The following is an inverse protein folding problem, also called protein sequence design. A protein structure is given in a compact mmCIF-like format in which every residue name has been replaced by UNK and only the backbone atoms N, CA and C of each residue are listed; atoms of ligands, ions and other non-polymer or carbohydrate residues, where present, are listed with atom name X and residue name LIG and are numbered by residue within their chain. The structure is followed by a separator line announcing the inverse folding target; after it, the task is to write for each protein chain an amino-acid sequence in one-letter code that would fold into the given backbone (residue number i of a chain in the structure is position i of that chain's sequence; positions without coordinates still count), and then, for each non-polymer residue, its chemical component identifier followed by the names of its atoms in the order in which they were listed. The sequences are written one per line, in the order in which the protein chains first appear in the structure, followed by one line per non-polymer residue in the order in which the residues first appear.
data_IF_769161759759
#
_entry.id   IF_769161759759
#
_cell.length_a   1.000
_cell.length_b   1.000
_cell.length_c   1.000
_cell.angle_alpha   90.00
_cell.angle_beta   90.00
_cell.angle_gamma   90.00
#
_symmetry.space_group_name_H-M   'P 1'
#
loop_
_entity.id
_entity.type
_entity.pdbx_description
1 polymer ?
#
# COMPACT_ATOMS: atom_id res chain seq x y z
N UNK A 1 0.11 -12.83 -7.20
CA UNK A 1 0.05 -13.16 -5.98
C UNK A 1 0.12 -11.69 -5.33
N UNK A 2 0.83 -10.94 -4.89
CA UNK A 2 1.17 -10.00 -3.95
C UNK A 2 -0.25 -9.01 -4.43
N UNK A 3 -0.95 -8.90 -5.46
CA UNK A 3 -1.76 -8.36 -5.69
C UNK A 3 -3.30 -8.91 -4.51
N UNK A 4 -3.49 -9.80 -4.55
CA UNK A 4 -4.47 -10.83 -3.85
C UNK A 4 -4.03 -10.47 -2.04
N UNK A 5 -2.96 -10.12 -1.71
CA UNK A 5 -2.90 -9.58 -0.75
C UNK A 5 -3.30 -8.53 0.04
N UNK A 6 -3.06 -7.64 -1.28
CA UNK A 6 -3.21 -6.30 -1.32
C UNK A 6 -5.09 -5.80 -1.08
N UNK A 7 -5.34 -6.97 -2.39
CA UNK A 7 -7.26 -6.98 -2.17
C UNK A 7 -7.35 -7.24 -0.90
N UNK A 8 -7.26 -8.48 -0.52
CA UNK A 8 -7.57 -9.16 1.40
C UNK A 8 -7.53 -7.61 2.09
N UNK A 9 -6.42 -7.43 2.63
CA UNK A 9 -6.37 -6.14 3.00
C UNK A 9 -7.55 -5.05 3.57
N UNK A 10 -7.49 -4.77 1.53
CA UNK A 10 -8.33 -3.66 1.25
C UNK A 10 -10.00 -3.96 1.67
N UNK A 11 -10.23 -5.47 1.09
CA UNK A 11 -11.43 -5.99 1.26
C UNK A 11 -11.65 -6.19 3.46
N UNK A 12 -10.82 -6.61 4.01
CA UNK A 12 -10.98 -6.55 5.19
C UNK A 12 -11.04 -5.31 6.19
N UNK A 13 -10.69 -3.82 5.66
CA UNK A 13 -11.01 -3.17 6.01
C UNK A 13 -12.10 -2.53 5.31
N UNK A 14 -13.25 -2.97 4.48
CA UNK A 14 -14.40 -2.72 3.97
C UNK A 14 -14.29 -1.74 2.93
N UNK A 15 -13.27 -1.17 2.60
CA UNK A 15 -13.09 -0.33 1.72
C UNK A 15 -14.22 -0.26 0.52
N UNK A 16 -15.13 1.48 0.64
CA UNK A 16 -15.69 1.41 -0.38
C UNK A 16 -16.14 2.40 -1.08
N UNK A 17 -17.23 3.10 -2.10
CA UNK A 17 -17.25 4.07 -2.57
C UNK A 17 -17.78 5.29 -1.87
N UNK A 18 -16.47 6.38 -1.95
CA UNK A 18 -16.66 7.87 -1.29
C UNK A 18 -15.84 7.66 0.04
N UNK A 19 -15.11 6.22 0.28
CA UNK A 19 -14.17 6.84 1.46
C UNK A 19 -12.82 7.35 0.99
N UNK A 20 -12.22 8.58 1.84
CA UNK A 20 -10.66 8.84 1.56
C UNK A 20 -9.86 7.47 2.56
N UNK A 21 -8.90 7.22 1.17
CA UNK A 21 -8.32 5.66 1.96
C UNK A 21 -7.02 6.38 2.23
N UNK A 22 -5.79 6.81 2.75
CA UNK A 22 -4.57 6.65 2.97
C UNK A 22 -3.67 5.16 2.97
N UNK A 23 -3.21 4.95 2.17
CA UNK A 23 -2.10 3.80 2.01
C UNK A 23 -0.57 4.56 2.85
N UNK A 24 0.18 4.07 3.70
CA UNK A 24 1.01 4.22 4.12
C UNK A 24 2.47 3.22 3.44
N UNK A 25 3.57 3.57 2.79
CA UNK A 25 4.09 2.90 2.05
C UNK A 25 3.50 2.36 0.43
N UNK A 26 4.90 3.07 -0.29
CA UNK A 26 4.33 3.29 -1.86
C UNK A 26 5.17 2.16 -2.29
N UNK A 27 5.64 1.19 -1.86
CA UNK A 27 6.08 -0.28 -2.62
C UNK A 27 5.42 -0.65 -2.95
N UNK A 28 5.39 -2.26 -3.63
CA UNK A 28 4.65 -3.11 -4.21
C UNK A 28 3.17 -3.02 -3.74
N UNK A 29 3.54 -3.82 -2.38
CA UNK A 29 2.21 -4.21 -1.79
C UNK A 29 1.16 -3.17 -1.42
N UNK A 30 1.33 -1.90 -0.78
CA UNK A 30 0.97 -0.70 -1.26
C UNK A 30 0.71 0.20 -2.07
N UNK A 31 1.17 0.35 -3.35
CA UNK A 31 0.73 0.70 -5.02
C UNK A 31 -0.89 -0.33 -5.18
N UNK A 32 -0.56 -1.59 -5.13
CA UNK A 32 -1.57 -2.66 -5.03
C UNK A 32 -2.69 -2.70 -4.71
N UNK A 33 -2.37 -2.21 -3.01
CA UNK A 33 -3.55 -1.75 -2.26
C UNK A 33 -4.33 -0.53 -2.46
N UNK A 34 -3.31 0.43 -3.12
CA UNK A 34 -4.38 1.72 -3.73
C UNK A 34 -5.31 1.59 -5.24
N UNK A 35 -4.23 0.44 -5.70
CA UNK A 35 -5.58 0.27 -6.85
C UNK A 35 -6.29 -0.51 -6.58
N UNK A 36 -6.67 -1.19 -5.59
CA UNK A 36 -7.83 -2.13 -4.93
C UNK A 36 -8.40 -1.40 -4.46
N UNK A 37 -8.06 -0.15 -3.86
CA UNK A 37 -9.21 0.71 -3.20
C UNK A 37 -9.45 2.06 -4.01
N UNK A 38 -9.18 2.28 -5.21
CA UNK A 38 -9.40 3.03 -6.50
C UNK A 38 -10.76 2.09 -7.38
N UNK A 39 -10.55 0.39 -7.44
CA UNK A 39 -11.13 0.08 -8.00
C UNK A 39 -12.82 -0.29 -7.15
N UNK A 40 -12.37 -0.09 -5.88
CA UNK A 40 -13.75 0.39 -4.92
C UNK A 40 -14.53 1.32 -4.71
N UNK A 41 -14.17 2.54 -5.59
CA UNK A 41 -14.32 3.61 -5.63
C UNK A 41 -14.39 4.82 -4.37
N UNK A 42 -13.10 4.63 -3.83
CA UNK A 42 -12.17 5.32 -3.09
C UNK A 42 -11.72 6.34 -3.41
N UNK A 43 -11.55 7.38 -2.62
CA UNK A 43 -10.50 8.53 -3.22
C UNK A 43 -9.12 8.24 -2.09
N UNK A 44 -8.10 7.82 -3.40
CA UNK A 44 -6.83 7.32 -2.32
C UNK A 44 -5.47 8.15 -2.35
N UNK A 45 -4.84 8.44 -1.56
CA UNK A 45 -4.05 8.94 -1.35
C UNK A 45 -2.46 7.74 -0.83
N UNK A 46 -1.53 8.05 -1.05
CA UNK A 46 0.06 7.30 -0.97
C UNK A 46 0.81 8.16 -0.35
N UNK A 47 1.65 7.51 0.54
CA UNK A 47 2.26 8.13 1.72
C UNK A 47 3.24 7.13 1.32
N UNK A 48 4.92 7.70 1.36
CA UNK A 48 6.17 7.13 1.41
C UNK A 48 7.24 8.39 1.59
N UNK A 49 8.21 8.04 2.39
CA UNK A 49 9.63 8.71 2.37
C UNK A 49 10.15 9.13 1.37
N UNK A 50 10.06 8.17 0.34
CA UNK A 50 10.82 8.30 -0.83
C UNK A 50 10.27 9.23 -2.13
N UNK A 51 10.62 10.13 -2.72
CA UNK A 51 10.01 11.16 -3.47
C UNK A 51 10.07 10.38 -4.73
N UNK A 52 10.37 9.41 -5.28
CA UNK A 52 10.81 8.32 -6.19
C UNK A 52 9.58 7.74 -6.42
N UNK A 53 9.42 7.08 -5.32
CA UNK A 53 8.08 5.68 -5.24
C UNK A 53 6.89 6.86 -5.58
N UNK A 54 6.83 7.85 -4.55
CA UNK A 54 5.73 8.70 -4.98
C UNK A 54 5.29 9.38 -6.44
N UNK A 55 6.37 9.53 -6.87
CA UNK A 55 5.98 9.91 -8.52
C UNK A 55 5.60 8.73 -9.25
N UNK A 56 6.57 7.17 -9.16
CA UNK A 56 5.81 6.07 -9.75
C UNK A 56 4.18 5.77 -9.05
N UNK A 57 3.68 5.83 -8.33
CA UNK A 57 2.89 5.70 -7.33
C UNK A 57 1.33 6.38 -8.01
N UNK A 58 1.75 7.97 -8.81
CA UNK A 58 1.45 8.55 -9.63
C UNK A 58 0.44 8.02 -10.82
N UNK A 59 1.68 7.03 -11.75
CA UNK A 59 1.53 6.45 -12.72
C UNK A 59 -0.17 5.32 -12.55
N UNK A 60 -0.41 5.10 -11.10
CA UNK A 60 -1.45 4.48 -10.86
C UNK A 60 -2.90 4.79 -10.29
N UNK A 61 -2.97 6.33 -11.01
CA UNK A 61 -4.73 6.77 -10.73
C UNK A 61 -4.52 7.14 -9.54
N UNK A 62 -3.55 7.09 -8.44
CA UNK A 62 -3.74 7.50 -7.16
C UNK A 62 -4.47 9.39 -7.00
N UNK A 63 -5.16 8.97 -6.02
CA UNK A 63 -5.84 11.13 -6.06
C UNK A 63 -4.81 11.88 -5.37
N UNK A 64 -3.92 11.68 -4.48
CA UNK A 64 -2.64 12.44 -4.40
C UNK A 64 -1.38 11.80 -3.61
N UNK A 65 -0.28 12.08 -3.37
CA UNK A 65 0.71 11.70 -2.38
C UNK A 65 1.36 12.44 -1.66
N UNK A 66 1.82 11.67 -0.29
CA UNK A 66 2.31 12.40 0.93
C UNK A 66 3.44 11.70 1.31
N UNK A 67 4.39 12.77 1.47
CA UNK A 67 6.05 12.98 1.82
C UNK A 67 5.70 12.81 2.76
N UNK A 68 6.37 11.53 3.60
CA UNK A 68 6.32 11.15 4.91
C UNK A 68 8.14 10.78 5.34
N UNK A 69 8.74 12.09 5.19
CA UNK A 69 10.22 12.57 5.47
C UNK A 69 10.23 12.90 7.08
N UNK A 70 9.04 13.72 7.55
CA UNK A 70 8.79 14.47 9.21
C UNK A 70 7.63 14.17 9.35
N UNK A 71 7.66 14.16 10.67
CA UNK A 71 6.44 14.15 10.93
C UNK A 71 5.29 14.91 11.35
N UNK A 72 6.33 16.17 11.21
CA UNK A 72 5.12 17.68 10.67
C UNK A 72 5.05 17.58 9.74
N UNK A 73 5.76 17.42 8.39
CA UNK A 73 5.39 17.13 7.33
C UNK A 73 4.19 16.23 6.79
N UNK A 74 3.86 15.64 7.65
CA UNK A 74 2.69 14.23 7.75
C UNK A 74 1.46 14.46 8.40
N UNK A 75 1.64 15.09 9.09
CA UNK A 75 0.39 15.78 10.17
C UNK A 75 -0.03 16.53 9.54
N UNK A 76 0.43 17.74 9.07
CA UNK A 76 0.45 18.96 8.04
C UNK A 76 -0.52 18.03 6.80
N UNK A 77 0.00 17.37 5.83
CA UNK A 77 -0.25 16.90 4.43
C UNK A 77 -1.53 16.39 5.03
N UNK A 78 -1.64 15.35 6.19
CA UNK A 78 -2.90 14.24 6.71
C UNK A 78 -4.36 15.75 6.83
N UNK A 79 -3.65 16.75 7.43
CA UNK A 79 -4.99 17.60 7.92
C UNK A 79 -5.04 18.33 6.96
N UNK A 80 -4.19 19.14 5.52
CA UNK A 80 -4.74 19.71 4.23
C UNK A 80 -5.61 18.52 3.57
N UNK A 81 -5.09 17.74 3.23
CA UNK A 81 -6.07 16.16 2.64
C UNK A 81 -7.25 16.15 2.84
N UNK A 82 -7.84 16.31 4.35
CA UNK A 82 -8.71 15.86 4.74
C UNK A 82 -9.56 16.80 5.52
N UNK A 83 -9.24 17.95 5.44
CA UNK A 83 -9.32 19.81 6.11
C UNK A 83 -9.67 18.99 7.58
N UNK A 84 -8.57 18.32 8.24
CA UNK A 84 -8.34 18.32 10.02
C UNK A 84 -9.33 16.99 10.12
N UNK A 85 -9.92 16.36 9.52
CA UNK A 85 -11.13 14.95 9.98
C UNK A 85 -10.01 13.68 9.83
N UNK A 86 -9.24 13.79 9.56
CA UNK A 86 -8.91 12.16 9.28
C UNK A 86 -9.27 11.21 8.08
N UNK A 87 -8.87 10.08 7.71
CA UNK A 87 -8.89 9.80 6.63
C UNK A 87 -9.84 8.29 7.45
N UNK A 88 -10.91 7.86 6.13
CA UNK A 88 -11.96 6.95 6.61
C UNK A 88 -11.10 5.49 7.06
N UNK A 89 -9.69 5.44 5.88
CA UNK A 89 -9.31 3.82 5.98
C UNK A 89 -7.67 4.09 5.92
N UNK A 90 -6.90 4.19 6.84
CA UNK A 90 -5.85 3.96 6.55
C UNK A 90 -5.40 2.53 6.22
N UNK A 91 -4.21 1.96 5.29
CA UNK A 91 -3.71 0.95 4.91
C UNK A 91 -2.23 0.96 5.63
N UNK A 92 -1.68 0.34 6.36
CA UNK A 92 -0.39 -0.04 6.81
C UNK A 92 0.39 -1.30 5.78
N UNK A 93 1.39 -0.61 4.86
CA UNK A 93 2.22 -1.81 4.09
C UNK A 93 3.45 -1.70 4.08
N UNK A 94 4.12 -1.09 5.38
CA UNK A 94 5.42 -1.09 5.61
C UNK A 94 5.97 -2.19 6.38
N UNK A 95 5.59 -2.21 7.16
CA UNK A 95 5.74 -3.07 9.00
C UNK A 95 6.48 -2.19 9.81
N UNK A 96 6.65 -1.09 9.87
CA UNK A 96 6.95 -0.36 11.27
C UNK A 96 6.20 0.60 12.12
N UNK A 97 6.95 -0.16 13.41
CA UNK A 97 6.48 1.20 14.33
C UNK A 97 5.48 2.05 14.60
N UNK A 98 6.37 3.08 13.62
CA UNK A 98 5.97 4.33 13.13
C UNK A 98 5.19 4.57 12.34
N UNK A 99 4.90 3.46 10.85
CA UNK A 99 4.44 3.63 10.14
C UNK A 99 2.37 3.27 10.65
N UNK A 100 2.79 2.11 11.61
CA UNK A 100 1.80 1.82 12.31
C UNK A 100 0.99 3.37 12.98
N UNK A 101 2.22 4.02 13.84
CA UNK A 101 1.55 5.26 14.39
C UNK A 101 1.15 6.05 13.71
N UNK A 102 1.39 6.22 12.85
CA UNK A 102 0.85 7.15 11.07
C UNK A 102 -0.13 6.83 10.62
N UNK A 103 -0.82 5.53 10.77
CA UNK A 103 -1.85 5.59 10.16
C UNK A 103 -2.94 5.44 11.23
N UNK A 104 -2.85 4.87 12.80
CA UNK A 104 -3.52 5.79 13.88
C UNK A 104 -3.97 6.74 13.92
N UNK A 105 -2.50 8.12 13.58
CA UNK A 105 -2.82 9.42 13.98
C UNK A 105 -3.73 10.08 12.90
N UNK A 106 -3.96 9.61 11.19
CA UNK A 106 -4.12 10.10 10.27
C UNK A 106 -5.65 8.94 10.49
N UNK A 107 -5.91 8.38 11.24
CA UNK A 107 -7.29 7.82 11.06
C UNK A 107 -8.36 8.77 11.59
N UNK A 108 -9.59 9.18 10.72
CA UNK A 108 -10.48 9.97 11.96
C UNK A 108 -11.09 9.12 12.37
N UNK A 109 -11.90 9.71 13.28
CA UNK A 109 -12.92 8.91 14.52
C UNK A 109 -13.78 7.76 13.80
N UNK A 110 -14.01 7.25 14.47
CA UNK A 110 -14.64 5.42 14.20
C UNK A 110 -14.31 5.22 12.98
N UNK A 111 -13.34 5.58 12.84
CA UNK A 111 -12.58 5.04 11.16
C UNK A 111 -11.60 3.36 11.43
N UNK A 112 -11.40 3.14 10.18
CA UNK A 112 -10.80 1.88 9.95
C UNK A 112 -9.16 1.69 9.39
N UNK A 113 -8.56 0.64 11.02
CA UNK A 113 -7.27 0.73 10.01
C UNK A 113 -6.73 -0.71 9.95
N UNK A 114 -6.07 -0.80 8.17
CA UNK A 114 -5.84 -2.66 8.12
C UNK A 114 -4.42 -2.88 7.83
N UNK A 115 -3.28 -4.22 8.84
CA UNK A 115 -2.05 -3.93 9.03
C UNK A 115 -1.98 -5.17 7.68
N UNK A 116 -0.96 -4.89 6.67
CA UNK A 116 -0.76 -5.90 5.74
C UNK A 116 0.45 -5.83 6.28
N UNK A 117 1.32 -4.73 6.33
CA UNK A 117 3.16 -4.55 6.45
C UNK A 117 3.03 -5.54 7.78
N UNK A 118 4.43 -6.49 6.99
CA UNK A 118 5.18 -7.45 8.61
C UNK A 118 6.17 -6.87 9.14
N UNK A 119 5.59 -6.55 10.56
CA UNK A 119 6.46 -6.02 11.21
C UNK A 119 7.72 -7.27 12.05
N UNK A 120 9.10 -6.78 12.12
CA UNK A 120 9.72 -7.62 12.87
C UNK A 120 10.09 -7.06 14.44
N UNK A 121 10.33 -5.80 14.63
CA UNK A 121 10.13 -4.96 15.56
C UNK A 121 8.97 -4.69 16.55
N UNK A 122 8.92 -4.65 17.97
CA UNK A 122 7.86 -4.41 19.10
C UNK A 122 7.55 -3.59 18.97
N UNK A 123 5.91 -2.48 18.87
CA UNK A 123 5.72 -1.40 19.02
C UNK A 123 5.27 -0.81 20.62
N UNK A 124 5.87 -0.08 21.15
CA UNK A 124 5.16 0.85 22.59
C UNK A 124 4.76 1.56 22.08
N UNK A 125 3.00 1.34 21.95
CA UNK A 125 1.89 2.24 21.84
C UNK A 125 0.86 1.78 22.64
N UNK A 126 0.22 3.33 22.53
CA UNK A 126 -0.72 3.62 23.56
C UNK A 126 -1.96 3.47 22.86
N UNK A 127 -2.48 2.04 23.40
CA UNK A 127 -3.58 1.50 22.75
C UNK A 127 -5.10 2.59 23.60
N UNK A 128 -4.80 3.32 24.22
CA UNK A 128 -5.68 3.79 24.53
C UNK A 128 -6.71 4.72 23.63
N UNK A 129 -5.54 5.31 22.36
CA UNK A 129 -5.53 5.88 21.10
C UNK A 129 -6.79 5.02 20.35
N UNK A 130 -6.99 3.86 20.30
CA UNK A 130 -7.96 2.86 19.63
C UNK A 130 -9.04 2.80 20.04
N UNK A 131 -9.27 3.12 21.47
CA UNK A 131 -10.58 3.67 22.49
C UNK A 131 -10.91 5.31 21.99
N UNK A 132 -10.33 5.76 22.32
CA UNK A 132 -10.59 7.23 22.32
C UNK A 132 -11.22 7.71 20.77
N UNK A 133 -10.70 7.51 19.66
CA UNK A 133 -11.11 7.24 18.46
C UNK A 133 -11.57 6.37 17.22
N UNK A 134 -12.45 5.35 18.62
CA UNK A 134 -13.07 4.79 18.35
C UNK A 134 -12.91 3.63 16.67
N UNK A 135 -11.72 3.47 16.92
CA UNK A 135 -11.03 2.63 15.95
C UNK A 135 -11.25 1.14 15.52
N UNK A 136 -11.37 0.94 14.00
CA UNK A 136 -11.37 -0.54 14.22
C UNK A 136 -9.89 -0.79 13.51
N UNK A 137 -9.58 -1.62 13.92
CA UNK A 137 -8.32 -2.33 13.93
C UNK A 137 -7.88 -3.66 13.34
N UNK A 138 -7.79 -3.67 11.70
CA UNK A 138 -7.57 -5.00 11.34
C UNK A 138 -6.36 -5.74 10.96
N UNK A 139 -6.07 -6.65 11.43
CA UNK A 139 -4.72 -7.54 11.18
C UNK A 139 -5.02 -8.27 9.59
N UNK A 140 -4.35 -8.29 8.52
CA UNK A 140 -4.22 -9.11 7.36
C UNK A 140 -3.15 -9.50 7.07
N UNK A 141 -3.63 -11.29 6.68
CA UNK A 141 -2.73 -12.35 6.23
C UNK A 141 -3.15 -13.00 4.99
N UNK A 142 -1.96 -13.06 4.15
CA UNK A 142 -2.55 -13.98 2.71
C UNK A 142 -3.60 -13.37 2.37
N UNK A 143 -4.72 -14.42 1.74
CA UNK A 143 -5.41 -14.20 0.89
C UNK A 143 -6.79 -15.31 0.57
N UNK A 144 -7.98 -14.91 0.59
CA UNK A 144 -9.24 -16.14 0.37
C UNK A 144 -8.84 -16.41 -1.23
N UNK A 145 -9.48 -17.59 -1.76
CA UNK A 145 -10.23 -18.03 -2.76
C UNK A 145 -10.79 -17.05 -3.72
N UNK A 146 -11.67 -16.41 -2.94
CA UNK A 146 -12.74 -15.20 -3.57
C UNK A 146 -11.93 -14.26 -4.13
N UNK A 147 -10.74 -13.46 -3.39
CA UNK A 147 -10.12 -12.62 -3.24
C UNK A 147 -9.85 -12.76 -5.04
N UNK A 148 -9.35 -14.29 -5.30
CA UNK A 148 -8.36 -14.16 -6.44
C UNK A 148 -9.53 -14.26 -7.76
N UNK A 149 -10.39 -14.55 -7.86
CA UNK A 149 -11.81 -14.67 -8.21
C UNK A 149 -12.40 -13.13 -8.67
N UNK A 150 -12.68 -12.38 -7.53
CA UNK A 150 -12.68 -11.17 -8.10
C UNK A 150 -11.70 -10.03 -8.71
N UNK A 151 -10.39 -10.30 -8.10
CA UNK A 151 -9.07 -9.59 -8.71
C UNK A 151 -9.40 -10.00 -10.47
N UNK A 152 -8.99 -11.24 -10.85
CA UNK A 152 -9.74 -12.06 -12.04
C UNK A 152 -10.60 -10.76 -13.08
N UNK A 153 -11.83 -10.96 -12.30
CA UNK A 153 -12.77 -9.85 -12.74
C UNK A 153 -12.47 -8.21 -13.32
N UNK A 154 -11.10 -8.24 -12.16
CA UNK A 154 -11.03 -6.51 -12.10
C UNK A 154 -9.93 -6.59 -13.18
N UNK A 155 -8.95 -7.30 -13.11
CA UNK A 155 -8.25 -7.50 -14.31
C UNK A 155 -8.71 -7.70 -15.61
N UNK A 156 -9.79 -8.03 -16.03
CA UNK A 156 -10.74 -8.13 -17.11
C UNK A 156 -11.53 -7.06 -17.76
N UNK A 157 -11.23 -6.00 -16.31
CA UNK A 157 -12.83 -5.09 -16.56
C UNK A 157 -11.53 -3.91 -16.53
N UNK A 158 -10.18 -4.42 -17.09
CA UNK A 158 -9.42 -3.58 -17.30
C UNK A 158 -9.00 -1.91 -15.91
N UNK A 159 -9.73 -2.57 -15.08
CA UNK A 159 -9.43 -1.71 -13.89
C UNK A 159 -8.06 -1.61 -12.72
N UNK A 160 -7.76 -2.37 -13.72
CA UNK A 160 -6.19 -2.53 -12.77
C UNK A 160 -5.06 -2.87 -13.75
N UNK A 161 -4.28 -1.57 -14.27
CA UNK A 161 -3.12 -1.77 -14.54
C UNK A 161 -1.51 -2.44 -14.48
N UNK A 162 -1.71 -3.55 -14.44
CA UNK A 162 -0.70 -4.73 -13.64
C UNK A 162 0.61 -4.96 -14.49
N UNK A 163 0.39 -4.79 -15.64
CA UNK A 163 1.75 -4.49 -16.47
C UNK A 163 2.85 -3.29 -15.83
N UNK A 164 2.42 -2.57 -15.77
CA UNK A 164 3.05 -0.99 -14.93
C UNK A 164 3.97 -1.69 -13.56
N UNK A 165 3.17 -2.14 -12.72
CA UNK A 165 3.68 -2.96 -11.64
C UNK A 165 5.17 -4.12 -11.62
N UNK A 166 5.61 -4.43 -13.26
CA UNK A 166 6.51 -4.81 -13.71
C UNK A 166 7.64 -4.00 -13.91
N UNK A 167 8.74 -3.69 -13.11
CA UNK A 167 9.36 -2.32 -13.71
C UNK A 167 10.72 -2.70 -13.96
N UNK A 168 10.78 -4.16 -13.91
CA UNK A 168 12.37 -4.74 -14.14
C UNK A 168 12.14 -6.48 -14.59
N UNK A 169 12.57 -6.48 -15.93
CA UNK A 169 12.37 -8.14 -16.09
C UNK A 169 14.25 -7.92 -16.43
N UNK A 170 14.69 -9.38 -15.95
CA UNK A 170 16.08 -9.60 -15.75
C UNK A 170 16.44 -11.22 -16.57
N UNK A 171 17.07 -11.54 -17.15
CA UNK A 171 17.08 -13.04 -17.58
C UNK A 171 17.62 -13.66 -16.20
N UNK A 172 17.24 -15.21 -16.15
CA UNK A 172 17.25 -16.54 -14.97
C UNK A 172 19.02 -15.99 -14.71
N UNK A 173 19.87 -15.96 -15.74
CA UNK A 173 21.46 -16.19 -14.95
C UNK A 173 21.72 -14.54 -14.46
N UNK A 174 20.98 -13.62 -14.95
CA UNK A 174 21.35 -12.16 -13.92
C UNK A 174 21.06 -12.35 -12.73
N UNK A 175 20.60 -13.32 -12.06
CA UNK A 175 19.35 -12.98 -10.94
C UNK A 175 20.46 -12.22 -9.61
N UNK A 176 22.03 -12.81 -9.38
CA UNK A 176 22.49 -11.96 -8.76
C UNK A 176 22.67 -10.79 -8.35
N UNK A 177 22.66 -10.28 -10.02
CA UNK A 177 22.44 -8.98 -10.39
C UNK A 177 21.69 -7.88 -10.25
N UNK A 178 20.29 -8.44 -10.10
CA UNK A 178 18.67 -8.32 -10.18
C UNK A 178 18.44 -8.17 -8.52
N UNK A 179 18.90 -9.00 -7.53
CA UNK A 179 18.83 -8.71 -6.27
C UNK A 179 19.77 -7.60 -5.78
N UNK A 180 21.01 -7.67 -6.16
CA UNK A 180 22.19 -6.18 -6.01
C UNK A 180 21.17 -4.77 -6.83
N UNK A 181 20.55 -4.75 -7.45
CA UNK A 181 20.31 -3.81 -8.18
C UNK A 181 19.24 -3.22 -7.22
N UNK A 182 17.89 -4.50 -6.88
CA UNK A 182 16.63 -3.95 -5.70
C UNK A 182 17.01 -3.44 -4.86
N UNK A 183 18.19 -4.18 -3.86
CA UNK A 183 18.29 -3.89 -3.04
C UNK A 183 19.58 -2.01 -2.80
N UNK A 184 20.11 -2.28 -3.87
CA UNK A 184 20.59 -0.68 -3.48
C UNK A 184 19.83 0.09 -4.38
N UNK A 185 18.68 0.13 -5.04
CA UNK A 185 17.93 0.84 -6.05
C UNK A 185 16.13 0.92 -5.64
N UNK A 186 15.76 0.87 -4.17
CA UNK A 186 14.80 0.57 -3.60
C UNK A 186 13.53 1.47 -3.78
N UNK A 187 14.30 2.62 -4.07
CA UNK A 187 13.26 4.18 -4.92
C UNK A 187 12.97 3.62 -6.35
N UNK A 188 13.09 3.12 -6.98
CA UNK A 188 13.46 2.98 -8.63
C UNK A 188 12.87 1.34 -9.13
N UNK A 189 12.32 0.75 -8.27
CA UNK A 189 12.02 -0.52 -8.70
C UNK A 189 10.53 -0.86 -7.35
N UNK A 190 9.36 -1.53 -8.00
CA UNK A 190 8.21 -1.96 -7.76
C UNK A 190 8.38 -3.40 -7.71
N UNK A 191 8.12 -4.01 -9.01
CA UNK A 191 8.43 -5.21 -9.24
C UNK A 191 9.57 -5.98 -10.21
N UNK A 192 10.00 -6.82 -9.38
CA UNK A 192 11.22 -7.69 -10.49
C UNK A 192 10.75 -8.93 -10.48
N UNK A 193 10.88 -9.08 -11.93
CA UNK A 193 11.08 -10.84 -12.45
C UNK A 193 11.93 -10.92 -13.39
N UNK A 194 11.93 -12.49 -13.77
CA UNK A 194 12.97 -13.20 -13.98
C UNK A 194 12.22 -13.78 -15.25
N UNK A 195 13.40 -13.43 -16.21
CA UNK A 195 12.90 -14.17 -17.73
C UNK A 195 13.34 -15.62 -17.77
N UNK A 196 12.72 -16.57 -17.71
CA UNK A 196 13.57 -18.27 -18.01
C UNK A 196 13.24 -18.15 -19.25
N UNK A 197 12.94 -17.84 -20.31
CA UNK A 197 12.81 -18.11 -21.82
C UNK A 197 14.29 -18.44 -22.85
N UNK A 198 15.47 -18.47 -21.88
CA UNK A 198 16.65 -18.39 -22.19
C UNK A 198 17.51 -19.12 -21.68
N UNK A 199 16.38 -20.38 -20.61
CA UNK A 199 17.11 -21.27 -20.65
C UNK A 199 16.97 -22.71 -21.35
N UNK A 200 18.29 -23.08 -21.43
CA UNK A 200 18.09 -24.12 -22.64
C UNK A 200 17.57 -25.72 -21.86
N UNK A 201 16.17 -26.36 -22.16
CA UNK A 201 16.22 -27.68 -21.23
C UNK A 201 17.17 -28.32 -21.34
#
# INVERSE_FOLDING_TARGET
EPFCISYHGVSRANVKEGDKVLVVGAGTIGVLAAIAAKAKGATVYISDVSEGKLEMAKEFGVDGTLLNDSPEHFDKGVAELTEGNGFDVTIEAVGLPSTFQNCIDACCFGGRMVLIGVGKKNLDFNFTLIQKKELNVFGSRNALKKDFLELIDLVHAGKAPLEKIITNVYPFEDAAKAFADFANNPGDMLKVVFDFSGINK
#
